data_IF_136135047865
#
_entry.id   IF_136135047865
#
_cell.length_a   1.000
_cell.length_b   1.000
_cell.length_c   1.000
_cell.angle_alpha   90.00
_cell.angle_beta   90.00
_cell.angle_gamma   90.00
#
_symmetry.space_group_name_H-M   'P 1'
#
loop_
_entity.id
_entity.type
_entity.pdbx_description
1 polymer ?
#
# COMPACT_ATOMS: atom_id res chain seq x y z
N UNK A 1 5.68 36.42 -7.30
CA UNK A 1 6.61 35.44 -6.22
C UNK A 1 5.66 34.06 -6.08
N UNK A 2 6.48 33.30 -6.69
CA UNK A 2 5.25 31.52 -7.11
C UNK A 2 4.89 30.86 -5.99
N UNK A 3 3.84 30.87 -5.77
CA UNK A 3 3.72 29.80 -5.24
C UNK A 3 3.11 27.91 -5.47
N UNK A 4 5.30 27.77 -5.65
CA UNK A 4 5.46 26.16 -6.05
C UNK A 4 6.05 25.67 -4.62
N UNK A 5 6.26 26.07 -3.84
CA UNK A 5 7.23 25.73 -2.81
C UNK A 5 7.12 24.52 -1.84
N UNK A 6 5.86 24.19 -1.79
CA UNK A 6 5.29 23.51 -0.34
C UNK A 6 4.66 22.13 -1.53
N UNK A 7 4.62 21.64 -2.25
CA UNK A 7 4.32 19.88 -2.47
C UNK A 7 5.21 19.31 -1.44
N UNK A 8 4.53 19.21 -0.19
CA UNK A 8 5.32 18.37 0.93
C UNK A 8 5.89 16.70 0.84
N UNK A 9 7.16 16.85 0.93
CA UNK A 9 7.78 15.58 0.89
C UNK A 9 6.83 14.04 0.88
N UNK A 10 6.15 14.59 1.91
CA UNK A 10 5.13 13.26 2.34
C UNK A 10 4.06 12.79 1.53
N UNK A 11 3.78 13.26 0.13
CA UNK A 11 2.94 13.17 -1.10
C UNK A 11 4.16 12.08 -1.98
N UNK A 12 5.07 12.57 -1.97
CA UNK A 12 6.05 11.54 -2.78
C UNK A 12 6.33 10.14 -2.08
N UNK A 13 6.66 10.09 -0.99
CA UNK A 13 7.10 9.18 -0.38
C UNK A 13 5.76 8.22 -0.20
N UNK A 14 4.42 8.42 0.18
CA UNK A 14 3.52 7.88 -0.13
C UNK A 14 3.28 7.00 -1.35
N UNK A 15 3.41 7.94 -2.27
CA UNK A 15 3.71 7.51 -3.53
C UNK A 15 4.15 6.33 -3.87
N UNK A 16 5.95 6.93 -3.48
CA UNK A 16 6.80 5.89 -3.66
C UNK A 16 6.44 4.12 -2.88
N UNK A 17 6.30 4.57 -1.55
CA UNK A 17 6.05 3.22 -1.02
C UNK A 17 4.85 2.59 -1.70
N UNK A 18 3.69 2.84 -1.78
CA UNK A 18 2.33 2.35 -2.54
C UNK A 18 3.22 1.50 -3.69
N UNK A 19 3.75 2.43 -4.58
CA UNK A 19 3.96 1.83 -5.97
C UNK A 19 5.13 0.80 -5.70
N UNK A 20 6.13 1.10 -4.89
CA UNK A 20 7.17 -0.36 -4.63
C UNK A 20 6.30 -1.74 -4.41
N UNK A 21 5.38 -1.40 -3.44
CA UNK A 21 4.52 -2.45 -2.95
C UNK A 21 3.79 -3.31 -4.49
N UNK A 22 3.09 -2.44 -5.03
CA UNK A 22 2.21 -2.56 -6.32
C UNK A 22 3.67 -3.61 -7.23
N UNK A 23 4.57 -3.13 -7.57
CA UNK A 23 5.61 -3.82 -8.17
C UNK A 23 5.78 -5.34 -7.58
N UNK A 24 5.51 -5.01 -6.48
CA UNK A 24 5.84 -6.96 -5.89
C UNK A 24 5.24 -8.06 -7.28
N UNK A 25 4.05 -7.38 -7.69
CA UNK A 25 3.54 -8.72 -8.59
C UNK A 25 4.18 -8.89 -9.59
N UNK A 26 5.23 -8.57 -10.15
CA UNK A 26 5.95 -8.45 -11.33
C UNK A 26 7.26 -9.81 -10.71
N UNK A 27 7.03 -10.02 -9.21
CA UNK A 27 8.81 -10.63 -8.67
C UNK A 27 7.98 -12.23 -9.04
N UNK A 28 6.88 -12.95 -8.96
CA UNK A 28 6.91 -14.36 -9.10
C UNK A 28 5.23 -14.51 -9.97
N UNK A 29 5.87 -15.41 -11.01
CA UNK A 29 5.07 -16.25 -11.95
C UNK A 29 3.31 -15.62 -12.39
N UNK A 30 2.67 -16.48 -12.68
CA UNK A 30 1.17 -16.24 -12.84
C UNK A 30 0.84 -16.02 -11.44
N UNK A 31 -0.33 -15.27 -11.21
CA UNK A 31 -1.08 -15.12 -9.77
C UNK A 31 -1.80 -16.92 -10.17
N UNK A 32 -1.75 -17.97 -9.40
CA UNK A 32 -2.52 -19.12 -9.50
C UNK A 32 -2.51 -19.77 -7.54
N UNK A 33 -3.45 -19.40 -7.14
CA UNK A 33 -3.99 -19.67 -5.90
C UNK A 33 -3.48 -19.02 -4.81
N UNK A 34 -4.00 -17.77 -4.60
CA UNK A 34 -3.76 -16.58 -3.84
C UNK A 34 -3.28 -16.32 -2.93
N UNK A 35 -3.80 -18.04 -1.97
CA UNK A 35 -3.59 -17.93 -0.71
C UNK A 35 -1.86 -17.73 -0.21
N UNK A 36 -1.39 -16.82 0.77
CA UNK A 36 -0.47 -16.63 0.92
C UNK A 36 0.53 -17.49 1.52
N UNK A 37 1.95 -17.84 0.71
CA UNK A 37 2.37 -19.26 1.14
C UNK A 37 4.12 -18.50 1.42
N UNK A 38 4.84 -18.74 2.01
CA UNK A 38 6.29 -18.03 2.23
C UNK A 38 6.66 -18.19 1.10
N UNK A 39 6.62 -18.85 -0.14
CA UNK A 39 6.90 -18.24 -1.39
C UNK A 39 6.66 -17.61 -2.47
N UNK A 40 5.30 -16.71 -1.73
CA UNK A 40 4.53 -15.85 -2.00
C UNK A 40 5.14 -14.59 -1.41
N UNK A 41 5.87 -14.87 -0.47
CA UNK A 41 6.14 -13.87 1.19
C UNK A 41 6.93 -12.20 0.21
N UNK A 42 7.18 -12.11 -1.08
CA UNK A 42 7.62 -10.89 -1.89
C UNK A 42 6.28 -10.18 -2.05
N UNK A 43 5.25 -10.99 -2.78
CA UNK A 43 3.71 -10.41 -3.21
C UNK A 43 3.00 -10.10 -2.27
N UNK A 44 3.34 -10.39 -0.99
CA UNK A 44 2.04 -9.96 0.29
C UNK A 44 1.48 -8.30 0.28
N UNK A 45 2.42 -7.28 -0.33
CA UNK A 45 2.17 -5.98 -0.52
C UNK A 45 0.99 -6.22 -1.18
N UNK A 46 1.23 -6.52 -2.72
CA UNK A 46 0.23 -6.43 -3.46
C UNK A 46 -0.87 -7.12 -3.47
N UNK A 47 -0.90 -8.10 -2.89
CA UNK A 47 -2.30 -9.52 -2.51
C UNK A 47 -2.70 -8.53 -1.46
N UNK A 48 -2.19 -7.35 -0.76
CA UNK A 48 -3.30 -6.75 0.45
C UNK A 48 -3.71 -6.02 -0.20
N UNK A 49 -2.78 -4.82 -1.21
CA UNK A 49 -3.82 -4.00 -1.99
C UNK A 49 -4.74 -4.28 -3.03
N UNK A 50 -4.58 -5.36 -3.83
CA UNK A 50 -5.48 -5.94 -4.44
C UNK A 50 -6.38 -7.21 -4.08
N UNK A 51 -6.49 -7.02 -2.86
CA UNK A 51 -7.69 -7.56 -2.05
C UNK A 51 -9.06 -6.51 -2.17
N UNK A 52 -9.90 -7.48 -3.40
CA UNK A 52 -10.80 -7.21 -3.76
C UNK A 52 -11.96 -6.99 -2.51
N UNK A 53 -11.81 -7.97 -1.72
CA UNK A 53 -12.75 -7.69 0.18
C UNK A 53 -11.88 -6.72 0.79
N UNK A 54 -11.15 -6.02 0.68
CA UNK A 54 -10.54 -4.73 1.53
C UNK A 54 -11.54 -3.36 0.64
N UNK A 55 -12.56 -2.93 1.65
CA UNK A 55 -12.59 -1.75 1.28
C UNK A 55 -12.77 -0.65 2.00
N UNK A 56 -11.91 -0.90 3.04
CA UNK A 56 -11.10 0.39 4.12
C UNK A 56 -9.37 -0.12 4.41
N UNK A 57 -8.73 1.07 4.58
CA UNK A 57 -7.56 0.93 4.99
C UNK A 57 -6.90 2.19 5.98
N UNK A 58 -6.07 2.11 6.37
CA UNK A 58 -5.80 3.29 7.10
C UNK A 58 -4.20 3.09 7.05
N UNK A 59 -3.59 4.52 6.83
CA UNK A 59 -1.93 4.34 6.90
C UNK A 59 -1.58 5.43 7.55
N UNK A 60 -1.00 5.34 7.94
CA UNK A 60 0.29 6.05 9.07
C UNK A 60 1.73 6.58 8.48
N UNK A 61 2.71 7.33 8.72
CA UNK A 61 3.63 7.88 8.76
C UNK A 61 4.55 8.14 10.33
N UNK A 62 5.69 7.97 9.74
CA UNK A 62 6.85 8.56 10.87
C UNK A 62 8.07 8.86 10.40
N UNK A 63 8.36 9.88 10.58
CA UNK A 63 9.61 10.38 10.40
C UNK A 63 10.71 9.98 11.36
N UNK A 64 11.61 8.60 10.95
CA UNK A 64 12.48 8.25 12.52
C UNK A 64 13.93 9.09 12.01
N UNK A 65 13.94 9.72 13.18
CA UNK A 65 15.81 10.69 13.24
C UNK A 65 16.33 10.32 14.28
N UNK A 66 17.24 9.53 14.39
CA UNK A 66 18.22 9.16 15.59
C UNK A 66 18.99 10.56 15.56
N UNK A 67 18.41 11.82 16.31
CA UNK A 67 19.00 12.85 17.20
C UNK A 67 19.47 12.18 18.31
N UNK A 68 20.43 11.73 18.32
CA UNK A 68 21.76 11.39 19.14
C UNK A 68 21.71 12.49 20.06
N UNK A 69 20.93 13.34 20.51
CA UNK A 69 20.84 14.28 21.71
C UNK A 69 21.82 13.68 22.81
N UNK A 70 23.35 13.66 22.78
CA UNK A 70 24.47 13.17 23.83
C UNK A 70 25.03 11.84 22.97
N UNK A 71 25.58 12.02 22.10
CA UNK A 71 27.06 11.57 22.24
C UNK A 71 28.25 12.40 21.21
N UNK A 72 29.17 12.59 22.60
CA UNK A 72 30.37 13.45 21.80
C UNK A 72 31.17 12.04 21.05
N UNK A 73 31.45 11.98 20.22
CA UNK A 73 32.39 11.93 19.08
C UNK A 73 32.65 10.34 18.08
N UNK A 74 31.13 10.22 17.30
CA UNK A 74 31.01 9.62 16.35
C UNK A 74 30.33 9.58 15.60
N UNK A 75 30.93 9.80 14.09
CA UNK A 75 30.56 10.34 12.88
C UNK A 75 29.89 9.03 12.03
N UNK A 76 28.69 8.92 12.82
CA UNK A 76 27.49 8.01 12.17
C UNK A 76 26.18 8.87 12.50
N UNK A 77 25.94 9.75 11.68
CA UNK A 77 24.45 10.59 11.26
C UNK A 77 24.04 9.84 10.71
N UNK A 78 23.23 8.45 11.18
CA UNK A 78 21.98 8.20 10.23
C UNK A 78 21.21 8.98 10.05
N UNK A 79 20.62 8.68 8.53
CA UNK A 79 19.98 9.63 7.85
C UNK A 79 19.14 9.03 7.86
N UNK A 80 17.69 10.12 8.21
CA UNK A 80 15.97 10.16 8.46
C UNK A 80 15.77 8.94 8.14
N UNK A 81 15.06 8.12 7.69
CA UNK A 81 13.89 7.45 7.37
C UNK A 81 12.64 7.64 7.54
N UNK A 82 11.29 7.22 6.70
CA UNK A 82 10.31 6.81 6.96
C UNK A 82 9.84 5.77 6.99
N UNK A 83 9.26 5.51 8.05
CA UNK A 83 7.98 4.38 8.36
C UNK A 83 7.15 4.82 7.79
N UNK A 84 6.80 4.03 6.92
CA UNK A 84 4.73 3.76 6.54
C UNK A 84 4.34 2.86 6.74
N UNK A 85 2.88 2.97 7.44
CA UNK A 85 2.39 1.63 7.73
C UNK A 85 0.87 2.01 7.16
N UNK A 86 0.30 0.65 6.46
CA UNK A 86 -0.74 0.55 6.40
C UNK A 86 -1.42 -0.62 6.40
N UNK A 87 -2.68 -0.62 6.88
CA UNK A 87 -3.42 -1.69 7.74
C UNK A 87 -4.68 -1.84 6.80
N UNK A 88 -5.60 -3.12 6.57
CA UNK A 88 -6.86 -3.32 5.64
C UNK A 88 -7.30 -3.89 6.20
N UNK A 89 -8.71 -4.08 6.00
CA UNK A 89 -9.45 -4.49 7.02
C UNK A 89 -9.30 -6.33 6.66
N UNK A 90 -10.13 -7.16 7.66
CA UNK A 90 -9.86 -8.65 7.25
C UNK A 90 -11.18 -8.73 6.37
N UNK A 91 -10.56 -9.20 5.26
CA UNK A 91 -11.61 -9.84 4.12
C UNK A 91 -10.66 -10.93 2.98
N UNK A 92 -11.50 -11.60 2.47
CA UNK A 92 -11.23 -12.83 1.80
C UNK A 92 -10.31 -11.85 0.32
N UNK A 93 -9.30 -12.45 -0.40
CA UNK A 93 -8.45 -11.96 -1.61
C UNK A 93 -9.49 -11.57 -2.74
N UNK A 94 -9.91 -12.10 -3.67
CA UNK A 94 -10.93 -11.52 -4.09
C UNK A 94 -11.68 -13.03 -5.01
N UNK A 95 -12.77 -13.26 -5.42
CA UNK A 95 -13.34 -14.23 -5.96
C UNK A 95 -13.16 -14.54 -7.86
N UNK A 96 -12.95 -15.23 -8.50
CA UNK A 96 -12.69 -15.60 -9.43
C UNK A 96 -13.88 -14.92 -10.43
N UNK A 97 -13.86 -14.21 -11.10
CA UNK A 97 -15.31 -14.04 -12.35
C UNK A 97 -15.33 -13.19 -13.12
N UNK A 98 -16.34 -12.76 -13.86
CA UNK A 98 -16.69 -11.33 -14.74
C UNK A 98 -16.58 -10.45 -13.82
N UNK A 99 -15.96 -9.32 -14.21
CA UNK A 99 -15.80 -7.81 -13.50
C UNK A 99 -17.56 -7.67 -13.01
N UNK A 100 -17.65 -7.45 -11.46
CA UNK A 100 -18.87 -7.09 -11.05
C UNK A 100 -20.13 -8.24 -10.95
N UNK A 101 -19.65 -9.59 -11.30
CA UNK A 101 -20.80 -10.31 -11.28
C UNK A 101 -21.38 -10.61 -10.22
N UNK A 102 -20.53 -10.06 -8.99
CA UNK A 102 -20.93 -9.93 -6.87
C UNK A 102 -21.69 -8.66 -7.01
N UNK A 103 -21.54 -7.97 -7.96
CA UNK A 103 -22.34 -6.39 -7.59
C UNK A 103 -22.98 -5.57 -8.74
N UNK A 104 -23.67 -6.21 -9.52
CA UNK A 104 -23.85 -5.76 -11.08
C UNK A 104 -24.99 -4.48 -10.64
N UNK A 105 -25.56 -4.42 -10.07
CA UNK A 105 -26.49 -3.36 -9.60
C UNK A 105 -25.96 -1.86 -8.91
N UNK A 106 -24.40 -2.08 -8.42
CA UNK A 106 -23.51 -1.27 -7.57
C UNK A 106 -21.86 -1.16 -8.40
N UNK A 107 -21.64 -1.47 -9.46
CA UNK A 107 -20.89 -1.46 -10.49
C UNK A 107 -20.19 0.15 -10.80
N UNK A 108 -19.44 0.79 -9.96
CA UNK A 108 -18.65 1.82 -10.63
C UNK A 108 -17.90 1.89 -11.16
N UNK A 109 -16.27 3.36 -12.08
CA UNK A 109 -15.74 3.29 -12.28
C UNK A 109 -15.74 2.57 -13.71
N UNK A 110 -15.68 2.73 -14.92
CA UNK A 110 -15.94 2.01 -15.83
C UNK A 110 -16.42 0.70 -16.02
N UNK A 111 -17.09 0.17 -14.76
CA UNK A 111 -17.50 -1.09 -14.76
C UNK A 111 -16.85 -2.22 -14.33
N UNK A 112 -15.75 -1.64 -13.40
CA UNK A 112 -14.32 -2.93 -13.23
C UNK A 112 -14.35 -2.73 -11.58
N UNK A 113 -15.20 -1.71 -10.65
CA UNK A 113 -15.20 -1.79 -9.53
C UNK A 113 -16.69 -1.58 -8.90
N UNK A 114 -16.74 -2.83 -7.60
CA UNK A 114 -17.89 -2.32 -6.90
C UNK A 114 -18.18 -1.43 -5.92
N UNK A 115 -19.30 -0.94 -5.83
CA UNK A 115 -18.99 0.31 -4.85
C UNK A 115 -20.08 -0.59 -3.61
N UNK A 116 -18.96 0.36 -2.46
CA UNK A 116 -19.62 -0.81 -1.49
C UNK A 116 -19.83 0.54 -0.12
N UNK A 117 -20.61 1.51 -0.46
CA UNK A 117 -21.65 2.31 0.37
C UNK A 117 -21.61 2.15 1.42
N UNK A 118 -20.48 2.54 2.68
CA UNK A 118 -20.18 2.94 3.99
C UNK A 118 -21.81 2.37 4.78
N UNK A 119 -22.06 1.05 4.77
CA UNK A 119 -23.61 0.42 5.53
C UNK A 119 -22.47 0.69 7.08
#
# INVERSE_FOLDING_TARGET
>A
MSDNEWRSPIKSYQFEAVNEWWNTALQDGTLVDLTPSEENRKMIPFLQIANGGTNKVGCAYHVCNDDYENNEGYENVEEPFLLFVCTYGDSPLYTEGPLCDSCKDRCIYHQTLCDTESA
#
